data_IF_264216805287
#
_entry.id   IF_264216805287
#
_cell.length_a   1.000
_cell.length_b   1.000
_cell.length_c   1.000
_cell.angle_alpha   90.00
_cell.angle_beta   90.00
_cell.angle_gamma   90.00
#
_symmetry.space_group_name_H-M   'P 1'
#
loop_
_entity.id
_entity.type
_entity.pdbx_description
1 polymer ?
#
# COMPACT_ATOMS: atom_id res chain seq x y z
N UNK A 1 -5.59 1.43 11.50
CA UNK A 1 -6.01 1.04 10.46
C UNK A 1 -6.52 2.40 9.47
N UNK A 2 -5.94 2.06 8.03
CA UNK A 2 -6.62 3.36 7.08
C UNK A 2 -7.26 2.44 6.06
N UNK A 3 -8.17 3.10 5.59
CA UNK A 3 -8.80 2.55 4.45
C UNK A 3 -9.52 3.97 3.34
N UNK A 4 -9.40 3.36 1.82
CA UNK A 4 -10.12 4.24 0.91
C UNK A 4 -11.28 3.47 0.24
N UNK A 5 -12.23 3.61 -0.54
CA UNK A 5 -13.24 3.17 -1.61
C UNK A 5 -12.89 3.95 -2.64
N UNK A 6 -12.41 3.50 -3.53
CA UNK A 6 -12.58 3.62 -5.65
C UNK A 6 -13.35 3.04 -6.36
N UNK A 7 -14.38 3.24 -7.09
CA UNK A 7 -14.90 2.47 -7.65
C UNK A 7 -15.13 1.11 -7.42
N UNK A 8 -15.84 1.25 -6.59
CA UNK A 8 -16.48 -0.39 -5.70
C UNK A 8 -15.17 -1.33 -4.91
N UNK A 9 -14.03 -0.70 -4.94
CA UNK A 9 -12.63 -1.29 -4.12
C UNK A 9 -12.41 -0.72 -3.60
N UNK A 10 -12.21 -1.72 -2.49
CA UNK A 10 -11.55 -1.33 -0.91
C UNK A 10 -10.23 -1.78 -0.82
N UNK A 11 -9.66 -0.59 -0.23
CA UNK A 11 -8.23 -0.77 -0.37
C UNK A 11 -7.90 -0.57 1.18
N UNK A 12 -7.83 -1.53 2.41
CA UNK A 12 -7.41 -0.99 3.58
C UNK A 12 -5.86 -1.45 3.68
N UNK A 13 -5.56 -0.41 4.69
CA UNK A 13 -4.10 -0.66 5.16
C UNK A 13 -3.95 -0.71 6.81
N UNK A 14 -2.91 -1.36 7.33
CA UNK A 14 -2.36 -1.53 8.56
C UNK A 14 -1.10 -1.77 8.14
N UNK A 15 -0.53 -0.63 9.19
CA UNK A 15 1.05 -0.78 9.25
C UNK A 15 1.67 -0.65 11.18
N UNK A 16 2.89 -1.15 11.02
CA UNK A 16 3.80 -1.13 12.23
C UNK A 16 4.92 -1.40 11.78
N UNK A 17 5.73 -0.52 12.86
CA UNK A 17 6.91 -0.24 13.44
C UNK A 17 7.91 -1.58 13.16
N UNK A 18 8.89 -2.02 12.77
CA UNK A 18 9.38 -3.37 12.80
C UNK A 18 10.75 -2.66 14.19
N UNK A 19 10.65 -3.22 14.98
CA UNK A 19 11.93 -3.08 16.04
C UNK A 19 13.09 -3.93 15.87
N UNK A 20 12.72 -4.90 15.41
CA UNK A 20 13.33 -6.41 14.93
C UNK A 20 14.64 -6.15 13.98
N UNK A 21 13.37 -5.42 12.72
CA UNK A 21 14.27 -5.07 11.62
C UNK A 21 14.71 -4.08 11.27
N UNK A 22 14.84 -3.05 12.63
CA UNK A 22 15.61 -1.33 12.55
C UNK A 22 16.46 -1.29 13.47
N UNK A 23 17.58 -0.59 13.13
CA UNK A 23 18.70 0.43 13.70
C UNK A 23 18.68 1.92 13.81
N UNK A 24 17.84 2.17 14.83
CA UNK A 24 17.70 3.73 14.94
C UNK A 24 18.63 4.37 15.33
N UNK A 25 20.11 3.77 15.88
CA UNK A 25 21.10 4.43 16.06
C UNK A 25 21.94 4.89 15.00
N UNK A 26 21.29 4.19 13.79
CA UNK A 26 22.21 3.95 12.39
C UNK A 26 21.22 4.88 11.36
N UNK A 27 19.99 5.41 11.76
CA UNK A 27 18.90 5.79 11.07
C UNK A 27 18.40 5.23 9.87
N UNK A 28 18.26 4.13 10.54
CA UNK A 28 17.31 3.06 9.59
C UNK A 28 15.89 2.16 10.29
N UNK A 29 14.86 2.84 9.94
CA UNK A 29 13.76 2.58 10.70
C UNK A 29 12.96 1.55 9.62
N UNK A 30 12.72 0.29 9.65
CA UNK A 30 11.54 -0.20 8.94
C UNK A 30 10.33 -0.61 9.38
N UNK A 31 9.45 -0.90 8.28
CA UNK A 31 7.85 -0.90 8.71
C UNK A 31 7.47 -1.88 7.88
N UNK A 32 6.59 -2.76 8.19
CA UNK A 32 5.35 -3.63 7.88
C UNK A 32 4.19 -3.34 7.49
N UNK A 33 3.75 -2.92 6.47
CA UNK A 33 2.45 -2.76 5.95
C UNK A 33 1.77 -3.92 5.42
N UNK A 34 0.56 -4.25 5.95
CA UNK A 34 -0.52 -5.12 5.43
C UNK A 34 -1.18 -4.78 4.95
N UNK A 35 -1.87 -5.15 3.51
CA UNK A 35 -2.80 -4.28 2.53
C UNK A 35 -4.05 -5.25 2.10
N UNK A 36 -5.28 -4.85 2.90
CA UNK A 36 -6.30 -5.91 1.88
C UNK A 36 -6.87 -5.37 0.88
N UNK A 37 -7.00 -5.54 0.10
CA UNK A 37 -8.13 -4.81 -1.48
C UNK A 37 -9.11 -5.88 -1.60
N UNK A 38 -10.49 -4.92 -1.45
CA UNK A 38 -11.52 -6.10 -1.61
C UNK A 38 -13.12 -5.67 -2.92
N UNK A 39 -13.17 -6.31 -3.22
CA UNK A 39 -13.76 -6.03 -4.52
C UNK A 39 -15.53 -5.79 -3.77
N UNK A 40 -15.79 -4.72 -3.68
CA UNK A 40 -17.54 -4.52 -3.44
C UNK A 40 -18.03 -4.24 -4.15
N UNK A 41 -17.69 -4.09 -5.76
CA UNK A 41 -18.16 -4.01 -7.02
C UNK A 41 -19.05 -4.84 -7.58
N UNK A 42 -19.41 -4.98 -8.31
CA UNK A 42 -20.22 -5.94 -9.52
C UNK A 42 -19.54 -6.92 -10.26
N UNK A 43 -18.39 -6.15 -10.58
CA UNK A 43 -17.72 -6.73 -11.41
C UNK A 43 -16.35 -8.00 -11.55
N UNK A 44 -15.99 -8.78 -11.92
CA UNK A 44 -14.51 -9.24 -12.06
C UNK A 44 -13.57 -8.44 -12.30
N UNK A 45 -12.81 -8.04 -11.69
CA UNK A 45 -11.64 -7.26 -11.73
C UNK A 45 -10.09 -7.78 -11.66
N UNK A 46 -8.61 -7.22 -11.89
CA UNK A 46 -7.47 -7.85 -11.94
C UNK A 46 -6.53 -6.57 -11.36
N UNK A 47 -5.95 -6.49 -10.71
CA UNK A 47 -4.71 -5.65 -10.33
C UNK A 47 -3.55 -6.08 -11.13
N UNK A 48 -3.48 -4.60 -11.71
CA UNK A 48 -2.68 -4.90 -12.80
C UNK A 48 -1.12 -3.99 -12.15
N UNK A 49 -1.23 -3.11 -12.14
CA UNK A 49 0.07 -2.39 -11.79
C UNK A 49 0.14 -1.66 -10.18
N UNK A 50 0.96 -1.45 -9.56
CA UNK A 50 0.99 -0.28 -8.39
C UNK A 50 2.18 1.16 -8.50
N UNK A 51 1.64 1.98 -8.07
CA UNK A 51 2.67 3.13 -8.20
C UNK A 51 2.43 3.71 -6.49
N UNK A 52 3.80 4.05 -5.78
CA UNK A 52 3.59 4.15 -4.80
C UNK A 52 3.99 5.84 -4.68
N UNK A 53 3.50 6.50 -3.58
CA UNK A 53 4.52 8.01 -3.59
C UNK A 53 5.00 7.28 -1.66
N UNK A 54 6.13 7.70 -1.90
CA UNK A 54 6.91 7.28 -0.39
C UNK A 54 7.44 8.72 0.24
N UNK A 55 7.37 9.15 1.65
CA UNK A 55 7.40 10.67 1.84
C UNK A 55 8.42 10.35 2.94
N UNK A 56 9.45 10.82 3.54
CA UNK A 56 10.01 10.54 4.43
C UNK A 56 10.31 12.00 5.24
N UNK A 57 10.35 12.36 6.29
CA UNK A 57 10.86 13.32 6.91
C UNK A 57 12.60 14.33 6.81
N UNK A 58 13.08 13.25 6.50
CA UNK A 58 14.94 13.74 6.78
C UNK A 58 15.53 12.49 5.32
N UNK A 59 14.62 12.89 3.67
CA UNK A 59 15.15 12.29 2.48
C UNK A 59 14.32 12.89 1.48
N UNK A 60 14.83 12.52 0.39
CA UNK A 60 13.85 13.05 -1.00
C UNK A 60 12.57 12.00 -1.17
N UNK A 61 11.39 12.44 -1.34
CA UNK A 61 10.34 11.98 -1.98
C UNK A 61 11.12 10.96 -3.30
N UNK A 62 10.36 9.77 -2.54
CA UNK A 62 11.04 8.79 -3.84
C UNK A 62 9.31 8.00 -4.13
N UNK A 63 9.68 7.45 -5.70
CA UNK A 63 8.29 6.88 -6.05
C UNK A 63 8.50 5.58 -6.59
N UNK A 64 8.01 4.28 -6.20
CA UNK A 64 7.91 3.12 -6.74
C UNK A 64 6.57 2.30 -7.48
N UNK A 65 7.46 1.98 -8.64
CA UNK A 65 6.23 1.84 -9.27
C UNK A 65 6.51 -0.19 -9.82
N UNK A 66 5.49 -0.60 -10.51
CA UNK A 66 6.28 -1.94 -11.09
C UNK A 66 4.35 -2.90 -11.16
N UNK A 67 4.85 -3.80 -11.75
CA UNK A 67 3.45 -4.79 -12.19
C UNK A 67 3.01 -5.30 -10.86
N UNK A 68 1.49 -5.65 -10.73
CA UNK A 68 0.90 -6.41 -9.58
C UNK A 68 1.60 -6.14 -8.10
N UNK A 69 1.70 -6.39 -7.12
CA UNK A 69 2.11 -6.63 -5.72
C UNK A 69 2.33 -7.99 -5.70
N UNK A 70 3.55 -7.75 -4.53
CA UNK A 70 4.54 -9.19 -3.99
C UNK A 70 4.77 -10.40 -5.24
N UNK A 71 4.83 -9.86 -6.73
CA UNK A 71 4.92 -10.87 -7.51
C UNK A 71 3.52 -11.58 -8.21
N UNK A 72 2.61 -10.77 -7.90
CA UNK A 72 1.04 -11.12 -8.68
C UNK A 72 0.40 -10.86 -8.46
N UNK A 73 -0.52 -10.28 -9.86
CA UNK A 73 -1.85 -9.77 -10.07
C UNK A 73 -3.18 -10.67 -10.17
N UNK A 74 -3.91 -10.26 -8.95
CA UNK A 74 -4.47 -10.93 -8.59
C UNK A 74 -5.89 -10.79 -9.37
N UNK A 75 -6.80 -11.63 -9.44
CA UNK A 75 -8.36 -11.63 -10.11
C UNK A 75 -9.07 -11.37 -8.70
N UNK A 76 -10.05 -11.14 -8.80
CA UNK A 76 -11.19 -10.83 -7.56
C UNK A 76 -12.25 -10.43 -8.26
N UNK A 77 -13.21 -11.65 -8.34
CA UNK A 77 -14.67 -11.67 -8.30
C UNK A 77 -15.31 -10.66 -7.13
N UNK A 78 -16.60 -10.19 -7.35
CA UNK A 78 -17.57 -9.79 -6.33
C UNK A 78 -17.56 -9.95 -5.06
N UNK A 79 -16.93 -9.87 -3.89
CA UNK A 79 -16.94 -10.11 -2.45
C UNK A 79 -15.98 -10.37 -2.32
N UNK A 80 -14.98 -10.93 -3.08
CA UNK A 80 -13.78 -11.13 -2.88
C UNK A 80 -12.47 -10.20 -2.76
N UNK A 81 -11.26 -10.83 -1.78
CA UNK A 81 -10.19 -10.28 -1.32
C UNK A 81 -9.46 -10.81 -1.67
N UNK A 82 -8.17 -9.95 -1.22
CA UNK A 82 -6.75 -10.30 -1.58
C UNK A 82 -6.23 -9.29 -0.38
N UNK A 83 -4.72 -10.24 0.11
CA UNK A 83 -3.96 -9.80 1.50
C UNK A 83 -2.72 -9.96 0.84
N UNK A 84 -1.88 -9.23 0.90
CA UNK A 84 -0.46 -9.13 1.41
C UNK A 84 -0.35 -7.96 2.28
N UNK A 85 1.72 -8.68 2.50
CA UNK A 85 2.28 -7.98 3.38
C UNK A 85 3.89 -7.37 2.95
N UNK A 86 4.32 -6.07 2.90
CA UNK A 86 5.07 -5.67 2.32
C UNK A 86 5.90 -4.82 3.45
N UNK A 87 7.45 -4.38 3.08
CA UNK A 87 7.77 -4.04 4.23
C UNK A 87 8.84 -2.55 3.43
N UNK A 88 8.81 -1.25 4.35
CA UNK A 88 9.34 0.01 3.67
C UNK A 88 10.10 0.33 4.66
N UNK A 89 11.62 0.76 3.82
CA UNK A 89 12.59 1.21 4.93
C UNK A 89 12.51 3.19 4.74
N UNK A 90 12.89 3.46 5.83
CA UNK A 90 13.11 4.93 5.73
C UNK A 90 14.05 5.44 6.77
N UNK A 91 14.44 6.58 6.42
CA UNK A 91 15.77 7.25 7.14
C UNK A 91 15.93 7.66 8.02
N UNK A 92 14.10 8.16 8.76
CA UNK A 92 13.76 8.56 9.76
C UNK A 92 12.74 7.88 10.60
N UNK A 93 12.04 8.63 11.40
CA UNK A 93 11.27 7.76 12.22
C UNK A 93 9.61 8.46 11.93
N UNK A 94 9.50 9.06 10.73
CA UNK A 94 8.35 9.61 10.31
C UNK A 94 8.44 9.93 8.94
N UNK A 95 7.72 9.11 7.99
CA UNK A 95 6.84 9.00 6.70
C UNK A 95 5.41 9.07 6.47
N UNK A 96 5.26 9.13 5.57
CA UNK A 96 4.25 8.75 4.47
C UNK A 96 3.88 8.11 3.32
N UNK A 97 3.30 6.97 3.00
CA UNK A 97 2.69 6.36 2.10
C UNK A 97 1.25 6.46 1.42
N UNK A 98 1.23 6.53 0.30
CA UNK A 98 0.58 6.95 -0.38
C UNK A 98 0.40 6.13 -2.05
N UNK A 99 -0.29 5.63 -2.44
CA UNK A 99 -0.33 4.98 -3.61
C UNK A 99 -1.79 5.10 -4.55
N UNK A 100 -1.34 4.69 -6.01
CA UNK A 100 -2.52 4.40 -6.53
C UNK A 100 -2.03 2.50 -7.48
N UNK A 101 -3.67 2.02 -7.16
CA UNK A 101 -3.43 0.60 -8.48
C UNK A 101 -4.12 0.76 -9.45
N UNK A 102 -3.37 0.59 -10.88
CA UNK A 102 -3.90 0.15 -11.86
C UNK A 102 -4.55 -1.22 -11.87
N UNK A 103 -6.08 -1.32 -12.57
CA UNK A 103 -6.95 -2.44 -12.27
C UNK A 103 -7.80 -2.46 -13.82
N UNK A 104 -8.12 -3.80 -13.98
CA UNK A 104 -8.75 -3.84 -15.33
C UNK A 104 -10.26 -4.73 -14.71
N UNK A 105 -11.32 -3.91 -15.86
CA UNK A 105 -12.51 -4.99 -15.43
C UNK A 105 -11.99 -6.15 -16.37
N UNK A 106 -12.30 -7.32 -16.10
CA UNK A 106 -12.25 -8.61 -17.02
C UNK A 106 -13.50 -8.65 -17.90
N UNK A 107 -15.21 -7.98 -17.89
CA UNK A 107 -15.72 -8.14 -18.82
C UNK A 107 -15.23 -7.16 -19.82
N UNK A 108 -15.28 -5.80 -19.38
CA UNK A 108 -14.81 -5.08 -20.32
C UNK A 108 -13.49 -4.59 -21.09
N UNK A 109 -12.86 -4.99 -20.06
CA UNK A 109 -10.99 -4.53 -20.41
C UNK A 109 -10.80 -2.98 -20.20
N UNK A 110 -11.43 -2.56 -19.74
CA UNK A 110 -11.62 -0.76 -18.88
C UNK A 110 -10.75 -1.07 -17.92
N UNK A 111 -9.49 0.01 -17.71
CA UNK A 111 -8.40 0.42 -17.53
C UNK A 111 -9.11 1.26 -16.24
N UNK A 112 -8.55 1.20 -15.26
CA UNK A 112 -9.29 2.46 -14.09
C UNK A 112 -8.31 1.99 -12.67
N UNK A 113 -8.22 3.49 -12.17
CA UNK A 113 -7.71 3.92 -11.61
C UNK A 113 -8.29 3.36 -9.73
N UNK A 114 -7.43 2.98 -8.54
CA UNK A 114 -8.14 2.44 -7.28
C UNK A 114 -7.24 3.54 -6.37
N UNK A 115 -7.83 4.12 -5.41
CA UNK A 115 -6.90 4.77 -4.34
C UNK A 115 -6.39 3.90 -3.47
N UNK A 116 -4.89 3.90 -3.12
CA UNK A 116 -4.29 3.56 -1.56
C UNK A 116 -4.61 4.25 -0.78
N UNK A 117 -5.13 4.45 0.24
CA UNK A 117 -4.96 6.01 1.56
C UNK A 117 -3.85 6.21 1.81
N UNK A 118 -3.45 7.48 2.11
CA UNK A 118 -2.52 8.13 2.86
C UNK A 118 -2.45 7.22 4.02
N UNK A 119 -1.17 7.16 4.82
CA UNK A 119 -0.81 6.34 5.44
C UNK A 119 0.77 6.65 6.41
N UNK A 120 0.17 6.88 7.51
CA UNK A 120 2.02 7.62 8.27
C UNK A 120 2.23 6.54 8.69
N UNK A 121 3.90 6.45 8.30
CA UNK A 121 4.62 5.56 9.25
C UNK A 121 5.43 6.47 9.99
N UNK A 122 5.41 5.99 11.55
CA UNK A 122 5.28 6.31 12.60
C UNK A 122 6.40 5.27 13.73
N UNK A 123 7.88 5.71 14.08
CA UNK A 123 8.42 5.85 14.82
C UNK A 123 7.90 4.97 16.48
N UNK A 124 7.16 4.51 17.36
CA UNK A 124 6.66 5.03 18.92
C UNK A 124 7.00 5.88 19.54
N UNK A 125 8.25 5.78 19.67
CA UNK A 125 9.36 7.37 20.82
C UNK A 125 9.26 8.58 19.99
N UNK A 126 8.52 8.89 19.21
CA UNK A 126 8.16 9.82 18.30
C UNK A 126 7.09 10.86 18.88
N UNK A 127 5.86 10.28 19.67
CA UNK A 127 4.60 10.62 19.88
C UNK A 127 4.91 11.16 21.70
N UNK A 128 5.35 11.95 21.75
CA UNK A 128 5.43 12.64 22.80
C UNK A 128 4.97 13.90 22.64
#
# INVERSE_FOLDING_TARGET
>A
MTTAVTNGIRVSVRVRFASEHSDTKQGRYMFVYRITIANEGRRTVQLMRRHWHIWDSLATTRQVEGPGVVGETPVLAPGERFTYSSQCDLSSGLGRMAGIYTMRDLATNAVFQVEVPAFVLSYPYLSN
#
